data_IF_797228247345
#
_entry.id   IF_797228247345
#
_cell.length_a   1.000
_cell.length_b   1.000
_cell.length_c   1.000
_cell.angle_alpha   90.00
_cell.angle_beta   90.00
_cell.angle_gamma   90.00
#
_symmetry.space_group_name_H-M   'P 1'
#
loop_
_entity.id
_entity.type
_entity.pdbx_description
1 polymer ?
#
# COMPACT_ATOMS: atom_id res chain seq x y z
N UNK A 1 37.88 8.84 8.08
CA UNK A 1 37.65 9.07 6.84
C UNK A 1 36.35 8.17 6.73
N UNK A 2 34.82 8.70 6.79
CA UNK A 2 34.02 8.06 6.53
C UNK A 2 33.49 7.88 4.98
N UNK A 3 33.85 6.11 4.89
CA UNK A 3 33.62 5.49 3.49
C UNK A 3 31.69 6.18 3.22
N UNK A 4 31.98 6.57 1.98
CA UNK A 4 30.92 7.33 1.56
C UNK A 4 29.66 5.56 1.07
N UNK A 5 28.47 5.32 1.61
CA UNK A 5 28.14 4.33 0.99
C UNK A 5 27.23 4.93 -0.37
N UNK A 6 27.96 4.44 -1.09
CA UNK A 6 27.09 4.77 -2.92
C UNK A 6 26.12 3.34 -2.72
N UNK A 7 24.88 3.72 -2.18
CA UNK A 7 23.77 2.76 -2.78
C UNK A 7 23.50 2.76 -4.13
N UNK A 8 24.01 1.74 -4.65
CA UNK A 8 23.55 0.96 -6.22
C UNK A 8 21.92 1.53 -5.91
N UNK A 9 20.95 1.69 -7.47
CA UNK A 9 19.65 1.55 -7.62
C UNK A 9 19.54 0.18 -7.38
N UNK A 10 18.81 -0.06 -6.18
CA UNK A 10 17.99 -1.39 -6.30
C UNK A 10 16.89 -1.67 -6.77
N UNK A 11 17.04 -2.66 -7.50
CA UNK A 11 15.75 -3.07 -8.29
C UNK A 11 14.86 -3.66 -7.58
N UNK A 12 13.53 -3.44 -7.44
CA UNK A 12 12.64 -4.48 -6.68
C UNK A 12 11.74 -5.19 -7.80
N UNK A 13 11.65 -6.21 -8.28
CA UNK A 13 11.04 -6.52 -9.44
C UNK A 13 9.27 -7.18 -8.87
N UNK A 14 8.24 -6.66 -8.92
CA UNK A 14 6.79 -6.73 -8.88
C UNK A 14 6.19 -7.71 -9.60
N UNK A 15 5.67 -8.79 -9.55
CA UNK A 15 5.01 -9.71 -10.52
C UNK A 15 3.80 -8.98 -11.00
N UNK A 16 3.30 -9.13 -11.98
CA UNK A 16 2.21 -8.41 -12.55
C UNK A 16 0.88 -8.82 -12.22
N UNK A 17 0.73 -9.99 -11.63
CA UNK A 17 -0.12 -10.47 -10.81
C UNK A 17 -0.32 -10.50 -8.72
N UNK A 18 0.45 -9.38 -8.60
CA UNK A 18 1.02 -9.50 -7.13
C UNK A 18 -0.15 -8.77 -6.37
N UNK A 19 -0.27 -9.11 -4.85
CA UNK A 19 -0.92 -8.21 -4.10
C UNK A 19 0.56 -7.12 -3.50
N UNK A 20 0.58 -5.86 -3.76
CA UNK A 20 1.47 -5.13 -2.90
C UNK A 20 0.99 -4.08 -1.85
N UNK A 21 1.29 -4.67 -0.62
CA UNK A 21 1.19 -3.55 0.78
C UNK A 21 2.21 -2.43 0.88
N UNK A 22 1.78 -1.65 0.60
CA UNK A 22 2.30 -0.14 1.11
C UNK A 22 2.28 0.19 2.85
N UNK A 23 3.69 -0.36 3.26
CA UNK A 23 3.44 0.64 5.08
C UNK A 23 4.02 1.77 5.01
N UNK A 24 3.69 2.28 6.43
CA UNK A 24 4.33 3.57 7.18
C UNK A 24 3.37 4.73 7.14
N UNK A 25 4.19 5.43 8.23
CA UNK A 25 3.23 6.73 8.73
C UNK A 25 2.70 7.60 7.63
N UNK A 26 1.53 8.33 7.82
CA UNK A 26 1.01 9.18 7.12
C UNK A 26 2.32 10.67 7.41
N UNK A 27 2.31 11.21 5.54
CA UNK A 27 3.31 11.68 5.25
C UNK A 27 4.57 11.15 5.04
N UNK A 28 4.92 9.69 5.39
CA UNK A 28 6.18 8.69 4.52
C UNK A 28 6.15 8.81 3.40
N UNK A 29 5.41 9.13 2.40
CA UNK A 29 5.37 9.72 0.93
C UNK A 29 5.06 8.18 -0.02
N UNK A 30 3.68 7.25 0.46
CA UNK A 30 3.46 6.05 0.27
C UNK A 30 2.71 6.14 -1.18
N UNK A 31 1.97 7.26 -1.25
CA UNK A 31 0.95 7.58 -2.06
C UNK A 31 1.65 8.52 -3.43
N UNK A 32 2.87 9.29 -3.16
CA UNK A 32 3.53 9.42 -4.04
C UNK A 32 4.60 8.68 -4.88
N UNK A 33 5.05 7.73 -3.96
CA UNK A 33 5.77 6.57 -4.06
C UNK A 33 4.93 5.49 -5.05
N UNK A 34 3.51 5.37 -4.98
CA UNK A 34 2.73 4.79 -5.87
C UNK A 34 2.29 5.39 -7.13
N UNK A 35 1.94 6.76 -7.23
CA UNK A 35 1.69 7.35 -8.43
C UNK A 35 2.90 7.51 -9.16
N UNK A 36 4.43 7.42 -8.54
CA UNK A 36 5.50 7.50 -9.80
C UNK A 36 5.99 6.22 -10.57
N UNK A 37 5.33 4.86 -9.53
CA UNK A 37 5.82 3.57 -9.86
C UNK A 37 4.86 2.71 -9.91
N UNK A 38 3.63 2.97 -10.20
CA UNK A 38 1.92 2.54 -10.54
C UNK A 38 1.29 3.28 -11.23
N UNK A 39 0.44 2.56 -12.40
CA UNK A 39 -0.44 2.73 -12.85
C UNK A 39 -1.83 3.51 -11.61
N UNK A 40 -2.49 4.37 -12.13
CA UNK A 40 -3.61 4.69 -11.10
C UNK A 40 -4.53 3.53 -10.60
N UNK A 41 -4.72 2.45 -11.52
CA UNK A 41 -6.06 1.44 -11.68
C UNK A 41 -5.51 0.22 -10.99
N UNK A 42 -4.36 0.41 -10.89
CA UNK A 42 -3.89 -0.54 -9.68
C UNK A 42 -3.63 -0.35 -8.62
N UNK A 43 -3.85 1.19 -8.36
CA UNK A 43 -3.48 1.41 -6.70
C UNK A 43 -4.75 1.70 -5.99
N UNK A 44 -5.33 0.76 -5.05
CA UNK A 44 -6.40 0.72 -4.21
C UNK A 44 -5.73 1.84 -2.60
N UNK A 45 -6.39 2.78 -2.43
CA UNK A 45 -6.24 3.73 -1.95
C UNK A 45 -6.95 4.03 -0.29
N UNK A 46 -6.68 4.02 0.77
CA UNK A 46 -8.12 4.38 1.42
C UNK A 46 -8.47 5.73 1.79
N UNK A 47 -7.58 6.91 1.37
CA UNK A 47 -8.05 8.57 1.25
C UNK A 47 -8.78 8.38 0.32
N UNK A 48 -8.26 7.71 -1.12
CA UNK A 48 -9.57 8.10 -2.28
C UNK A 48 -10.64 7.31 -1.94
N UNK A 49 -10.39 6.49 -1.24
CA UNK A 49 -12.12 5.70 -0.86
C UNK A 49 -12.50 6.59 0.16
N UNK A 50 -12.32 6.87 0.80
CA UNK A 50 -12.97 8.56 1.96
C UNK A 50 -13.27 9.41 1.32
N UNK A 51 -12.52 9.61 0.29
CA UNK A 51 -13.30 11.05 -0.65
C UNK A 51 -14.31 10.71 -1.41
N UNK A 52 -14.15 9.19 -2.18
CA UNK A 52 -15.93 8.58 -3.01
C UNK A 52 -16.59 8.28 -1.93
N UNK A 53 -16.97 8.04 -0.52
CA UNK A 53 -17.82 7.47 0.51
C UNK A 53 -18.63 8.72 0.67
N UNK A 54 -19.75 8.86 1.06
CA UNK A 54 -20.53 10.17 1.47
C UNK A 54 -20.55 9.96 3.26
N UNK A 55 -20.63 11.07 3.91
CA UNK A 55 -20.68 10.72 5.35
C UNK A 55 -19.74 10.44 6.41
N UNK A 56 -18.52 10.41 5.64
CA UNK A 56 -17.17 10.26 6.99
C UNK A 56 -17.68 8.54 7.31
N UNK A 57 -17.11 7.91 6.38
CA UNK A 57 -17.61 6.43 6.50
C UNK A 57 -16.37 5.59 7.73
N UNK A 58 -16.83 4.86 8.40
CA UNK A 58 -16.08 4.01 10.01
C UNK A 58 -14.98 3.35 9.10
N UNK A 59 -14.32 3.22 9.96
CA UNK A 59 -13.04 2.20 9.48
C UNK A 59 -13.54 0.65 9.07
N UNK A 60 -14.11 0.16 9.43
CA UNK A 60 -14.63 -1.48 9.36
C UNK A 60 -15.24 -1.15 7.65
N UNK A 61 -16.15 -0.22 7.29
CA UNK A 61 -16.78 0.28 6.09
C UNK A 61 -15.89 0.52 4.98
N UNK A 62 -14.42 1.66 5.25
CA UNK A 62 -13.45 1.67 4.80
C UNK A 62 -12.97 0.33 4.06
N UNK A 63 -12.38 -0.63 5.06
CA UNK A 63 -11.76 -1.71 5.24
C UNK A 63 -12.63 -2.57 4.47
N UNK A 64 -13.68 -3.03 4.30
CA UNK A 64 -14.44 -3.85 4.12
C UNK A 64 -14.31 -3.45 1.93
N UNK A 65 -14.56 -2.21 1.70
CA UNK A 65 -14.59 -1.73 0.61
C UNK A 65 -13.30 -1.62 -0.15
N UNK A 66 -11.68 -1.84 0.78
CA UNK A 66 -11.40 -1.75 0.31
C UNK A 66 -10.79 -2.82 0.16
N UNK A 67 -10.63 -4.58 0.54
CA UNK A 67 -10.84 -5.44 0.62
C UNK A 67 -11.41 -5.81 -0.61
N UNK A 68 -12.79 -6.04 -0.77
CA UNK A 68 -13.49 -5.59 -1.70
C UNK A 68 -13.34 -5.42 -3.60
N UNK A 69 -12.29 -4.46 -3.24
CA UNK A 69 -11.71 -4.00 -4.31
C UNK A 69 -10.27 -4.75 -4.91
N UNK A 70 -9.43 -5.14 -3.43
CA UNK A 70 -8.35 -6.05 -3.68
C UNK A 70 -8.66 -7.38 -4.39
N UNK A 71 -9.93 -7.68 -3.65
CA UNK A 71 -10.04 -8.95 -4.22
C UNK A 71 -10.72 -9.10 -5.48
N UNK A 72 -11.44 -8.52 -5.73
CA UNK A 72 -11.76 -8.51 -7.08
C UNK A 72 -10.49 -8.00 -8.54
N UNK A 73 -9.63 -7.58 -8.02
CA UNK A 73 -7.97 -7.70 -8.99
C UNK A 73 -7.74 -9.16 -8.57
N UNK A 74 -7.33 -9.94 -7.66
CA UNK A 74 -6.48 -10.81 -6.85
C UNK A 74 -7.15 -11.45 -8.16
N UNK A 75 -8.36 -11.79 -8.26
CA UNK A 75 -9.59 -12.83 -8.70
C UNK A 75 -8.91 -12.80 -10.53
N UNK A 76 -9.13 -11.42 -10.86
CA UNK A 76 -8.95 -11.34 -12.34
C UNK A 76 -7.18 -11.60 -12.79
N UNK A 77 -6.25 -12.14 -11.44
CA UNK A 77 -4.81 -11.92 -11.78
C UNK A 77 -4.14 -10.82 -12.05
N UNK A 78 -4.97 -9.84 -11.37
CA UNK A 78 -4.35 -7.95 -11.93
C UNK A 78 -3.29 -7.59 -10.54
N UNK A 79 -2.09 -6.90 -10.85
CA UNK A 79 -1.45 -6.54 -9.59
C UNK A 79 -2.51 -5.63 -9.12
N UNK A 80 -2.43 -5.65 -7.27
CA UNK A 80 -3.13 -4.91 -6.44
C UNK A 80 -1.95 -3.99 -5.84
N UNK A 81 -2.48 -2.72 -5.66
CA UNK A 81 -1.24 -2.05 -4.50
C UNK A 81 -2.37 -1.25 -3.76
N UNK A 82 -1.95 -1.94 -2.53
CA UNK A 82 -2.75 -0.51 -1.14
C UNK A 82 -1.94 0.07 -0.85
N UNK A 83 -2.51 1.38 -0.83
CA UNK A 83 -2.03 2.62 -0.05
C UNK A 83 -2.89 3.02 0.82
N UNK A 84 -2.35 2.26 2.26
CA UNK A 84 -2.95 3.20 3.53
C UNK A 84 -1.61 3.17 4.15
N UNK A 85 -1.98 3.59 5.48
CA UNK A 85 -0.87 3.38 6.97
C UNK A 85 -0.63 1.43 6.58
N UNK A 86 -1.05 0.65 6.96
CA UNK A 86 -1.48 -0.05 6.82
C UNK A 86 -0.42 -0.97 8.45
N UNK A 87 -0.62 -0.30 9.44
CA UNK A 87 -0.09 -0.09 10.72
C UNK A 87 -0.78 -1.33 11.51
N UNK A 88 -1.54 -1.66 11.26
CA UNK A 88 -2.39 -2.99 12.23
C UNK A 88 -2.16 -3.99 11.49
N UNK A 89 -1.48 -4.88 12.19
CA UNK A 89 -1.39 -6.32 11.72
C UNK A 89 -2.38 -7.19 11.84
N UNK A 90 -3.31 -6.97 11.78
CA UNK A 90 -5.00 -8.01 11.73
C UNK A 90 -5.45 -7.39 10.11
N UNK A 91 -5.28 -6.15 9.80
CA UNK A 91 -5.27 -5.59 8.72
C UNK A 91 -4.54 -6.63 7.45
N UNK A 92 -3.12 -6.01 7.89
CA UNK A 92 -2.50 -6.87 6.85
C UNK A 92 -2.25 -8.09 7.04
N UNK A 93 -2.93 -8.56 7.98
CA UNK A 93 -2.99 -10.63 7.68
C UNK A 93 -4.13 -11.08 6.66
N UNK A 94 -5.22 -9.83 7.16
CA UNK A 94 -6.18 -10.45 6.05
C UNK A 94 -6.02 -9.85 4.42
N UNK A 95 -5.18 -9.16 4.33
CA UNK A 95 -4.81 -8.83 2.92
C UNK A 95 -3.74 -9.93 2.73
N UNK A 96 -3.18 -10.86 3.20
CA UNK A 96 -2.11 -11.68 2.84
C UNK A 96 -2.92 -12.64 2.62
N UNK A 97 -3.96 -12.63 3.09
CA UNK A 97 -4.92 -14.14 3.00
C UNK A 97 -5.55 -14.24 2.19
N UNK A 98 -6.30 -12.96 1.31
CA UNK A 98 -6.31 -12.81 0.34
C UNK A 98 -6.11 -12.64 -0.84
N UNK A 99 -4.67 -12.66 -1.23
CA UNK A 99 -3.91 -12.87 -2.25
C UNK A 99 -3.90 -14.87 -2.18
N UNK A 100 -3.63 -15.25 -0.99
CA UNK A 100 -3.01 -16.83 -0.45
C UNK A 100 -4.43 -17.45 -1.19
N UNK A 101 -5.58 -16.48 -1.09
CA UNK A 101 -6.79 -17.54 -1.33
C UNK A 101 -6.74 -17.39 -2.86
N UNK A 102 -6.68 -16.40 -3.24
CA UNK A 102 -6.19 -16.45 -5.23
C UNK A 102 -5.12 -16.79 -5.94
N UNK A 103 -4.17 -17.95 -5.00
CA UNK A 103 -2.80 -18.27 -5.02
C UNK A 103 -1.36 -16.78 -6.10
N UNK A 104 -2.19 -16.08 -5.32
CA UNK A 104 -1.12 -14.86 -6.32
C UNK A 104 0.18 -14.37 -5.20
N UNK A 105 0.94 -13.65 -5.92
CA UNK A 105 2.13 -13.28 -4.62
C UNK A 105 1.75 -12.15 -3.56
N UNK A 106 2.14 -12.02 -2.52
CA UNK A 106 1.93 -11.09 -1.93
C UNK A 106 3.47 -10.45 -1.24
N UNK A 107 3.50 -9.08 -1.85
CA UNK A 107 4.81 -8.69 -1.10
C UNK A 107 4.41 -7.39 0.02
N UNK A 108 5.35 -6.35 0.47
CA UNK A 108 5.47 -5.60 1.08
C UNK A 108 6.35 -4.25 1.02
N UNK A 109 6.28 -2.95 0.91
CA UNK A 109 7.13 -2.29 1.02
C UNK A 109 7.09 -0.99 1.97
N UNK A 110 8.13 -0.96 2.60
CA UNK A 110 7.81 -0.54 3.95
C UNK A 110 8.76 0.69 3.89
N UNK A 111 7.97 1.82 4.37
CA UNK A 111 8.46 3.56 4.56
C UNK A 111 8.80 3.37 5.60
N UNK A 112 10.21 3.12 6.14
CA UNK A 112 10.76 3.33 7.08
C UNK A 112 11.50 4.86 7.10
N UNK A 113 10.94 5.66 7.85
CA UNK A 113 11.28 6.82 7.60
C UNK A 113 11.45 7.40 9.31
N UNK A 114 12.21 8.30 9.81
CA UNK A 114 12.05 8.98 11.18
C UNK A 114 10.27 10.01 11.41
N UNK A 115 10.18 9.85 12.17
CA UNK A 115 8.87 10.35 12.59
C UNK A 115 8.97 11.50 12.73
N UNK A 116 10.02 12.25 12.71
CA UNK A 116 9.94 13.75 12.72
C UNK A 116 10.04 14.27 11.42
N UNK A 117 10.48 13.62 10.60
CA UNK A 117 10.33 13.54 8.91
C UNK A 117 8.78 13.26 8.28
N UNK A 118 8.43 12.51 8.92
CA UNK A 118 6.72 12.23 8.54
C UNK A 118 5.78 13.56 8.81
N UNK A 119 6.10 14.00 10.45
CA UNK A 119 5.26 14.95 10.93
C UNK A 119 5.73 16.28 10.47
N UNK A 120 7.17 16.39 9.89
CA UNK A 120 6.93 17.87 9.53
C UNK A 120 6.48 17.88 7.80
N UNK A 121 6.21 16.63 7.18
CA UNK A 121 5.56 16.45 5.86
C UNK A 121 3.82 16.65 5.64
N UNK A 122 3.43 16.07 7.02
CA UNK A 122 2.05 16.09 7.27
C UNK A 122 1.43 17.93 7.63
N UNK A 123 2.31 18.36 8.42
CA UNK A 123 1.68 19.59 9.01
C UNK A 123 1.11 20.63 7.48
#
# INVERSE_FOLDING_TARGET
>A
MSQGITSQPSRIDVPADALVVLIGAAGSGKSTFAGLHFVSDCVVSSDRLRAEMPGAPSEDVLFSELHRRVQARLAAGRLAVVDATNTDWMWRAQLVADARGYGRPAMAIVFNLPADVCSARNA
#
